data_IF_999384142143
#
_entry.id   IF_999384142143
#
_cell.length_a   1.000
_cell.length_b   1.000
_cell.length_c   1.000
_cell.angle_alpha   90.00
_cell.angle_beta   90.00
_cell.angle_gamma   90.00
#
_symmetry.space_group_name_H-M   'P 1'
#
loop_
_entity.id
_entity.type
_entity.pdbx_description
1 polymer ?
#
# COMPACT_ATOMS: atom_id res chain seq x y z
N UNK A 1 5.40 10.60 -11.35
CA UNK A 1 6.50 9.68 -11.41
C UNK A 1 6.88 9.07 -10.59
N UNK A 2 7.16 8.27 -10.15
CA UNK A 2 7.79 7.08 -8.71
C UNK A 2 8.83 8.05 -8.30
N UNK A 3 8.40 8.66 -7.19
CA UNK A 3 9.43 9.49 -6.40
C UNK A 3 10.99 8.80 -6.32
N UNK A 4 12.40 9.33 -5.40
CA UNK A 4 13.30 8.50 -5.21
C UNK A 4 13.38 7.36 -4.80
N UNK A 5 14.02 6.21 -4.42
CA UNK A 5 14.40 5.26 -3.54
C UNK A 5 14.73 6.00 -2.45
N UNK A 6 14.71 5.03 -1.12
CA UNK A 6 14.66 5.26 -0.03
C UNK A 6 16.37 5.10 0.13
N UNK A 7 16.79 6.32 1.42
CA UNK A 7 18.35 6.53 0.96
C UNK A 7 18.86 5.25 1.88
N UNK A 8 20.21 4.65 1.46
CA UNK A 8 21.06 4.26 2.64
C UNK A 8 21.22 4.68 4.05
N UNK A 9 20.84 3.80 4.90
CA UNK A 9 21.29 4.22 5.98
C UNK A 9 22.06 5.43 6.73
N UNK A 10 23.34 5.37 6.09
CA UNK A 10 23.97 6.81 6.18
C UNK A 10 23.88 7.89 5.41
N UNK A 11 22.52 8.16 4.59
CA UNK A 11 22.15 9.06 3.90
C UNK A 11 20.88 10.24 3.96
N UNK A 12 20.77 10.87 4.20
CA UNK A 12 20.01 11.83 4.64
C UNK A 12 18.09 11.69 4.19
N UNK A 13 17.48 11.51 4.67
CA UNK A 13 15.96 11.60 4.12
C UNK A 13 15.47 12.97 3.55
N UNK A 14 15.56 13.15 1.98
CA UNK A 14 14.78 14.19 1.72
C UNK A 14 13.42 14.49 1.44
N UNK A 15 13.01 15.68 1.47
CA UNK A 15 11.48 16.23 1.33
C UNK A 15 11.00 15.05 -0.34
N UNK A 16 11.54 14.86 -0.70
CA UNK A 16 11.08 14.30 -1.94
C UNK A 16 10.43 12.64 -1.89
N UNK A 17 11.80 12.13 -1.27
CA UNK A 17 11.86 10.39 -0.52
C UNK A 17 10.48 10.92 0.33
N UNK A 18 10.50 11.87 0.99
CA UNK A 18 9.20 11.70 1.79
C UNK A 18 8.00 12.26 1.49
N UNK A 19 7.61 12.93 0.69
CA UNK A 19 6.84 12.78 -0.30
C UNK A 19 6.26 11.65 -0.66
N UNK A 20 6.98 10.88 -1.22
CA UNK A 20 6.82 9.93 -2.01
C UNK A 20 6.63 8.74 -2.00
N UNK A 21 7.51 7.91 -0.40
CA UNK A 21 7.49 6.99 0.05
C UNK A 21 6.63 6.50 1.00
N UNK A 22 5.89 5.31 1.43
CA UNK A 22 5.04 4.96 2.14
C UNK A 22 5.49 5.40 3.61
N UNK A 23 5.07 5.19 4.69
CA UNK A 23 3.92 6.10 4.74
C UNK A 23 3.44 7.39 4.34
N UNK A 24 4.32 8.55 4.50
CA UNK A 24 4.46 9.86 4.41
C UNK A 24 3.65 10.23 3.16
N UNK A 25 3.90 9.71 1.70
CA UNK A 25 3.55 9.60 0.36
C UNK A 25 1.32 9.38 0.12
N UNK A 26 1.41 8.88 1.71
CA UNK A 26 -0.39 8.68 1.41
C UNK A 26 -0.92 9.98 1.63
N UNK A 27 -1.69 10.44 0.39
CA UNK A 27 -2.58 11.92 0.27
C UNK A 27 -3.80 11.32 1.86
N UNK A 28 -4.13 9.95 1.73
CA UNK A 28 -5.56 9.59 2.75
C UNK A 28 -5.43 8.37 3.06
N UNK A 29 -5.61 8.07 4.07
CA UNK A 29 -5.70 6.62 4.80
C UNK A 29 -7.14 6.59 5.13
N UNK A 30 -7.64 4.82 5.40
CA UNK A 30 -8.62 4.61 5.20
C UNK A 30 -9.33 3.10 5.65
N UNK A 31 -9.95 3.01 6.93
CA UNK A 31 -10.03 1.82 6.70
C UNK A 31 -11.35 1.34 5.94
N UNK A 32 -11.28 0.03 5.34
CA UNK A 32 -12.56 -0.28 4.27
C UNK A 32 -12.30 -1.86 4.81
N UNK A 33 -13.46 -2.13 5.44
CA UNK A 33 -13.63 -3.90 5.37
C UNK A 33 -12.60 -4.65 6.71
N UNK A 34 -11.65 -3.93 6.97
CA UNK A 34 -10.69 -4.30 8.11
C UNK A 34 -9.49 -4.37 7.50
N UNK A 35 -9.61 -3.79 6.26
CA UNK A 35 -8.16 -3.34 5.46
C UNK A 35 -7.91 -2.00 5.42
N UNK A 36 -6.46 -1.84 5.76
CA UNK A 36 -6.41 -0.52 5.59
C UNK A 36 -5.73 0.24 4.37
N UNK A 37 -6.19 1.42 3.99
CA UNK A 37 -6.18 1.82 2.26
C UNK A 37 -5.76 3.07 2.32
N UNK A 38 -4.19 2.67 2.14
CA UNK A 38 -3.31 3.89 1.51
C UNK A 38 -3.63 4.71 0.31
N UNK A 39 -4.20 5.36 -0.07
CA UNK A 39 -4.45 6.23 -0.86
C UNK A 39 -3.08 7.43 -1.56
N UNK A 40 -2.28 6.94 -2.45
CA UNK A 40 -1.27 7.74 -3.14
C UNK A 40 -1.07 7.36 -4.51
N UNK A 41 0.45 7.63 -5.19
CA UNK A 41 1.34 7.17 -6.35
C UNK A 41 2.03 6.04 -5.09
N UNK A 42 1.65 4.80 -4.92
CA UNK A 42 3.05 4.24 -4.76
C UNK A 42 3.47 2.92 -5.94
N UNK A 43 4.39 2.50 -5.27
CA UNK A 43 4.89 1.36 -6.21
C UNK A 43 5.53 0.33 -5.68
N UNK A 44 5.58 -1.06 -6.52
CA UNK A 44 5.99 -1.97 -5.47
C UNK A 44 7.74 -2.14 -4.45
N UNK A 45 8.33 -0.82 -4.59
CA UNK A 45 8.95 -0.83 -3.38
C UNK A 45 8.24 -0.32 -2.44
N UNK A 46 7.48 0.50 -1.90
CA UNK A 46 6.54 1.14 -1.29
C UNK A 46 5.72 -0.58 -0.61
N UNK A 47 5.12 -1.37 -1.78
CA UNK A 47 4.83 -2.98 -1.04
C UNK A 47 6.19 -3.46 -0.21
N UNK A 48 7.53 -3.72 -0.88
CA UNK A 48 8.29 -4.17 0.24
C UNK A 48 8.35 -4.03 1.47
N UNK A 49 8.19 -2.73 1.49
CA UNK A 49 8.50 -1.77 2.93
C UNK A 49 7.04 -2.26 3.75
N UNK A 50 5.95 -2.27 3.04
CA UNK A 50 5.09 -2.40 3.77
C UNK A 50 3.90 -3.74 4.30
N UNK A 51 4.84 -4.67 3.18
CA UNK A 51 5.04 -6.09 3.78
C UNK A 51 6.10 -6.24 4.81
N UNK A 52 7.61 -5.62 4.92
CA UNK A 52 8.18 -6.05 5.94
C UNK A 52 7.35 -5.06 7.58
N UNK A 53 6.56 -3.90 7.02
CA UNK A 53 6.23 -3.49 8.33
C UNK A 53 4.80 -4.17 8.90
N UNK A 54 4.04 -4.99 7.94
CA UNK A 54 2.93 -5.80 8.53
C UNK A 54 3.04 -6.87 8.11
N UNK A 55 3.92 -7.72 9.31
CA UNK A 55 4.10 -9.25 8.92
C UNK A 55 2.91 -9.92 9.43
N UNK A 56 3.11 -10.98 8.12
CA UNK A 56 1.41 -12.04 8.03
C UNK A 56 0.27 -11.66 7.16
N UNK A 57 0.43 -9.75 7.01
CA UNK A 57 -0.67 -9.29 6.26
C UNK A 57 -0.21 -9.40 4.94
N UNK A 58 -1.58 -9.56 4.45
CA UNK A 58 -1.58 -9.39 2.79
C UNK A 58 -1.40 -8.34 2.09
N UNK A 59 -0.49 -7.38 1.50
CA UNK A 59 -0.05 -6.30 0.77
C UNK A 59 -0.24 -6.18 -0.97
N UNK A 60 -1.37 -5.46 -1.10
CA UNK A 60 -1.24 -5.09 -2.57
C UNK A 60 -1.53 -3.97 -2.96
N UNK A 61 -1.14 -3.66 -3.94
CA UNK A 61 -0.87 -2.34 -4.73
C UNK A 61 -2.07 -2.55 -6.06
N UNK A 62 -3.17 -1.25 -6.09
CA UNK A 62 -4.13 -1.47 -6.96
C UNK A 62 -3.73 -1.07 -8.53
N UNK A 63 -4.30 -0.66 -9.24
CA UNK A 63 -3.86 -0.62 -10.81
C UNK A 63 -4.30 1.23 -10.58
N UNK A 64 -4.62 1.85 -9.41
CA UNK A 64 -4.54 3.66 -8.88
C UNK A 64 -3.36 3.66 -8.48
N UNK A 65 -2.46 2.73 -8.14
CA UNK A 65 -0.91 3.23 -7.59
C UNK A 65 -1.57 3.16 -6.23
N UNK A 66 -2.82 2.94 -5.13
CA UNK A 66 -3.45 2.89 -3.88
C UNK A 66 -2.82 1.31 -3.13
N UNK A 67 -2.26 1.59 -1.95
CA UNK A 67 -1.69 0.34 -1.56
C UNK A 67 -2.76 0.05 -0.16
N UNK A 68 -2.98 -1.55 -0.11
CA UNK A 68 -4.05 -1.78 0.83
C UNK A 68 -3.18 -3.09 1.50
N UNK A 69 -3.47 -2.79 2.41
CA UNK A 69 -2.93 -4.10 3.79
C UNK A 69 -4.28 -4.66 4.60
N UNK A 70 -4.07 -5.78 4.49
CA UNK A 70 -5.63 -7.19 4.47
C UNK A 70 -5.52 -7.87 5.72
N UNK A 71 -6.19 -8.04 6.30
CA UNK A 71 -5.49 -9.56 7.09
C UNK A 71 -5.05 -10.86 6.17
N UNK A 72 -4.88 -11.57 6.56
CA UNK A 72 -4.41 -13.68 5.89
C UNK A 72 -5.70 -13.88 6.54
N UNK A 73 -6.78 -14.07 6.05
CA UNK A 73 -7.77 -14.94 5.83
C UNK A 73 -7.56 -16.03 5.57
N UNK A 74 -5.97 -16.70 4.65
CA UNK A 74 -6.03 -17.98 4.03
C UNK A 74 -7.06 -18.00 2.53
N UNK A 75 -7.96 -17.06 2.57
CA UNK A 75 -8.27 -16.77 0.96
C UNK A 75 -7.14 -16.11 -0.39
N UNK A 76 -7.44 -16.21 -1.15
CA UNK A 76 -6.82 -15.85 -2.55
C UNK A 76 -6.87 -13.83 -2.25
N UNK A 77 -5.55 -13.24 -2.79
CA UNK A 77 -5.58 -11.96 -2.58
C UNK A 77 -6.31 -11.29 -3.46
N UNK A 78 -6.90 -10.12 -2.65
CA UNK A 78 -8.14 -9.67 -3.75
C UNK A 78 -8.21 -8.14 -3.31
N UNK A 79 -7.88 -7.07 -3.79
CA UNK A 79 -8.11 -5.80 -3.18
C UNK A 79 -9.49 -5.24 -2.73
N UNK A 80 -9.79 -4.22 -2.09
CA UNK A 80 -11.23 -4.17 -1.44
C UNK A 80 -12.20 -3.59 -2.73
N UNK A 81 -11.81 -3.12 -3.56
CA UNK A 81 -12.66 -3.27 -4.98
C UNK A 81 -13.16 -4.14 -5.97
N UNK A 82 -12.37 -5.43 -5.57
CA UNK A 82 -12.31 -6.21 -6.61
C UNK A 82 -13.59 -7.49 -5.56
N UNK A 83 -13.36 -6.86 -3.87
CA UNK A 83 -14.36 -7.64 -3.53
C UNK A 83 -15.83 -7.39 -3.46
N UNK A 84 -15.93 -5.81 -3.62
CA UNK A 84 -16.83 -5.01 -3.68
C UNK A 84 -17.77 -5.78 -5.08
N UNK A 85 -16.97 -5.76 -6.23
CA UNK A 85 -17.65 -5.97 -7.73
C UNK A 85 -18.22 -7.44 -7.24
N UNK A 86 -17.22 -8.53 -6.76
CA UNK A 86 -17.55 -9.97 -6.91
C UNK A 86 -18.87 -9.96 -6.03
N UNK A 87 -19.57 -8.75 -4.52
CA UNK A 87 -20.19 -8.99 -4.24
C UNK A 87 -22.09 -8.07 -5.09
N UNK A 88 -21.40 -7.49 -6.01
CA UNK A 88 -22.43 -6.89 -6.77
C UNK A 88 -22.87 -7.63 -7.91
N UNK A 89 -22.22 -8.64 -8.31
CA UNK A 89 -22.45 -9.57 -9.24
C UNK A 89 -23.14 -11.48 -8.92
N UNK A 90 -22.94 -11.36 -7.36
CA UNK A 90 -23.77 -12.65 -7.32
C UNK A 90 -25.19 -12.19 -6.37
#
# INVERSE_FOLDING_TARGET
MDGPDLPEADQPFTVEVYLHRWPSGAEKVELIEGALCFQGSFDQRDVEIAERAYPGRIVLLDESGSLEVHPNDGGPPRTSYQKLLDRRGG
#
